data_IF_320195499384
#
_entry.id   IF_320195499384
#
_cell.length_a   1.000
_cell.length_b   1.000
_cell.length_c   1.000
_cell.angle_alpha   90.00
_cell.angle_beta   90.00
_cell.angle_gamma   90.00
#
_symmetry.space_group_name_H-M   'P 1'
#
loop_
_entity.id
_entity.type
_entity.pdbx_description
1 polymer ?
#
# COMPACT_ATOMS: atom_id res chain seq x y z
N UNK A 1 -7.03 28.14 1.59
CA UNK A 1 -6.28 27.80 3.27
C UNK A 1 -7.27 29.21 4.24
N UNK A 2 -8.03 29.11 5.21
CA UNK A 2 -8.48 29.94 5.98
C UNK A 2 -8.12 30.09 6.90
N UNK A 3 -7.94 31.04 7.51
CA UNK A 3 -7.72 31.55 9.11
C UNK A 3 -8.87 31.53 10.37
N UNK A 4 -9.23 30.22 11.00
CA UNK A 4 -10.11 30.09 12.01
C UNK A 4 -9.56 30.57 13.68
N UNK A 5 -10.29 31.04 14.15
CA UNK A 5 -10.44 31.34 15.74
C UNK A 5 -10.89 30.05 16.37
N UNK A 6 -9.99 29.88 17.38
CA UNK A 6 -10.04 28.33 18.02
C UNK A 6 -11.37 28.24 19.10
N UNK A 7 -11.49 29.72 19.48
CA UNK A 7 -12.36 30.08 20.57
C UNK A 7 -12.95 31.49 19.66
N UNK A 8 -14.22 31.21 19.17
CA UNK A 8 -14.90 32.66 18.19
C UNK A 8 -15.17 33.40 18.94
N UNK A 9 -14.94 34.97 17.82
CA UNK A 9 -14.89 36.11 18.54
C UNK A 9 -16.25 36.38 19.39
N UNK A 10 -17.24 35.96 19.24
CA UNK A 10 -18.72 35.84 19.74
C UNK A 10 -18.49 35.43 20.74
N UNK A 11 -17.41 34.43 21.24
CA UNK A 11 -17.75 33.67 22.55
C UNK A 11 -16.59 34.62 23.74
N UNK A 12 -15.77 35.66 23.19
CA UNK A 12 -14.70 36.03 23.76
C UNK A 12 -13.48 35.95 23.53
N UNK A 13 -13.06 34.88 22.44
CA UNK A 13 -11.70 34.60 21.53
C UNK A 13 -10.87 35.85 21.53
N UNK A 14 -10.07 35.64 21.75
CA UNK A 14 -9.05 37.11 21.05
C UNK A 14 -8.50 36.57 19.80
N UNK A 15 -7.90 38.20 19.61
CA UNK A 15 -7.44 37.95 17.53
C UNK A 15 -5.79 37.74 17.80
N UNK A 16 -5.64 36.15 18.14
CA UNK A 16 -4.02 35.95 18.14
C UNK A 16 -3.94 34.90 17.28
N UNK A 17 -2.47 34.75 17.43
CA UNK A 17 -1.63 33.40 17.09
C UNK A 17 -1.76 32.33 17.79
N UNK A 18 -2.14 32.46 18.77
CA UNK A 18 -2.22 31.47 20.01
C UNK A 18 -4.02 30.76 19.88
N UNK A 19 -4.61 31.43 19.16
CA UNK A 19 -6.17 31.56 19.10
C UNK A 19 -6.32 31.41 17.28
N UNK A 20 -5.59 31.57 16.54
CA UNK A 20 -5.82 31.27 15.06
C UNK A 20 -5.24 29.74 14.94
N UNK A 21 -6.12 29.23 13.57
CA UNK A 21 -5.57 28.17 13.32
C UNK A 21 -6.31 27.70 11.71
N UNK A 22 -4.62 27.38 11.05
CA UNK A 22 -5.31 27.43 9.42
C UNK A 22 -6.30 26.17 9.26
N UNK A 23 -7.09 26.10 8.87
CA UNK A 23 -8.35 24.95 8.27
C UNK A 23 -8.51 25.22 6.83
N UNK A 24 -8.78 23.70 6.43
CA UNK A 24 -9.07 23.81 4.65
C UNK A 24 -10.37 24.30 4.97
N UNK A 25 -11.02 24.62 3.76
CA UNK A 25 -12.48 24.96 3.43
C UNK A 25 -13.48 23.63 4.22
N UNK A 26 -13.14 22.31 4.04
CA UNK A 26 -14.00 21.43 4.44
C UNK A 26 -13.81 21.39 6.34
N UNK A 27 -12.75 21.48 6.44
CA UNK A 27 -12.42 21.50 8.11
C UNK A 27 -13.06 22.73 8.59
N UNK A 28 -13.19 23.61 8.37
CA UNK A 28 -13.33 24.95 8.45
C UNK A 28 -14.94 24.66 8.75
N UNK A 29 -15.77 24.50 7.56
CA UNK A 29 -17.01 23.86 7.97
C UNK A 29 -17.58 22.95 8.66
N UNK A 30 -16.60 22.05 9.09
CA UNK A 30 -16.93 20.65 9.83
C UNK A 30 -16.96 21.14 11.63
N UNK A 31 -15.63 21.50 11.42
CA UNK A 31 -15.17 21.13 12.84
C UNK A 31 -15.02 23.12 13.58
N UNK A 32 -15.21 23.86 12.46
CA UNK A 32 -14.73 25.29 12.98
C UNK A 32 -15.44 25.99 14.31
N UNK A 33 -16.51 25.86 14.42
CA UNK A 33 -17.44 26.33 15.16
C UNK A 33 -18.06 24.99 16.73
N UNK A 34 -17.29 23.90 16.36
CA UNK A 34 -17.52 23.06 17.40
C UNK A 34 -17.36 22.83 18.63
N UNK A 35 -17.21 23.16 19.97
CA UNK A 35 -16.59 23.83 20.90
C UNK A 35 -15.76 21.91 21.42
N UNK A 36 -16.16 21.25 21.02
CA UNK A 36 -16.02 19.95 21.65
C UNK A 36 -14.46 19.51 20.84
N UNK A 37 -14.01 20.09 19.60
CA UNK A 37 -13.23 20.10 18.66
C UNK A 37 -11.76 20.95 18.72
N UNK A 38 -12.29 22.06 19.35
CA UNK A 38 -10.85 22.75 20.05
C UNK A 38 -9.99 22.57 20.35
N UNK A 39 -9.40 21.31 21.31
CA UNK A 39 -8.75 20.89 21.84
C UNK A 39 -7.72 19.94 20.18
N UNK A 40 -8.07 19.31 19.77
CA UNK A 40 -7.80 18.96 18.43
C UNK A 40 -7.79 19.66 17.94
N UNK A 41 -8.16 20.88 17.19
CA UNK A 41 -7.70 22.01 16.16
C UNK A 41 -6.65 22.67 16.53
N UNK A 42 -6.29 22.64 18.27
CA UNK A 42 -5.00 23.28 18.76
C UNK A 42 -4.09 22.05 18.31
N UNK A 43 -3.91 20.69 19.14
CA UNK A 43 -3.14 20.24 18.66
C UNK A 43 -2.51 19.59 17.37
N UNK A 44 -3.33 19.67 16.42
CA UNK A 44 -2.98 19.92 15.19
C UNK A 44 -2.23 21.02 14.20
N UNK A 45 -2.96 22.42 14.85
CA UNK A 45 -2.16 23.68 14.54
C UNK A 45 -1.04 23.54 15.02
N UNK A 46 -0.93 23.13 16.49
CA UNK A 46 0.59 22.95 17.20
C UNK A 46 2.02 22.07 16.24
N UNK A 47 1.37 20.81 16.45
CA UNK A 47 2.32 20.10 14.73
C UNK A 47 2.35 20.61 14.01
N UNK A 48 1.20 21.55 13.14
CA UNK A 48 1.66 21.95 11.89
C UNK A 48 2.91 22.99 11.81
N UNK A 49 2.72 23.76 12.97
CA UNK A 49 3.52 24.77 13.40
C UNK A 49 5.39 23.89 13.45
N UNK A 50 5.14 22.98 14.44
CA UNK A 50 6.48 22.35 15.00
C UNK A 50 7.02 21.71 13.19
N UNK A 51 6.10 21.34 12.39
CA UNK A 51 6.15 20.66 11.01
C UNK A 51 7.45 21.99 10.38
N UNK A 52 6.34 23.37 10.40
CA UNK A 52 6.97 24.03 9.79
C UNK A 52 8.38 24.94 10.02
N UNK A 53 8.35 24.80 11.39
CA UNK A 53 9.55 25.33 11.95
C UNK A 53 10.67 24.38 11.61
N UNK A 54 10.66 22.84 11.57
CA UNK A 54 11.26 22.12 11.55
C UNK A 54 11.90 21.79 9.64
N UNK A 55 10.47 21.51 9.16
CA UNK A 55 11.02 21.11 7.70
C UNK A 55 12.02 22.25 6.69
N UNK A 56 11.46 23.79 6.88
CA UNK A 56 12.37 24.72 6.34
C UNK A 56 13.48 25.63 7.25
N UNK A 57 13.78 24.91 8.05
CA UNK A 57 15.45 25.12 8.76
C UNK A 57 16.61 25.01 8.39
N UNK A 58 16.27 24.50 6.64
CA UNK A 58 17.54 23.32 6.03
C UNK A 58 18.79 24.54 5.65
N UNK A 59 19.67 24.33 6.15
CA UNK A 59 21.23 24.52 6.34
C UNK A 59 22.04 23.52 5.78
N UNK A 60 22.83 23.98 4.92
CA UNK A 60 24.05 23.73 4.13
C UNK A 60 24.21 22.13 4.47
N UNK A 61 24.34 21.69 5.67
CA UNK A 61 24.90 20.67 6.44
C UNK A 61 24.05 19.92 6.29
N UNK A 62 22.54 20.02 5.29
CA UNK A 62 21.74 19.04 5.83
C UNK A 62 21.60 18.30 3.92
N UNK A 63 22.55 19.58 3.15
CA UNK A 63 22.50 18.99 1.68
C UNK A 63 23.42 17.70 1.67
N UNK A 64 24.54 18.25 2.81
CA UNK A 64 25.82 17.38 2.31
C UNK A 64 25.65 15.30 2.88
N UNK A 65 24.87 15.26 3.98
CA UNK A 65 24.04 14.41 4.40
C UNK A 65 23.36 13.71 4.04
N UNK A 66 22.01 14.06 3.00
CA UNK A 66 21.52 13.86 1.89
C UNK A 66 22.01 13.03 1.04
N UNK A 67 23.36 14.54 0.05
CA UNK A 67 24.20 13.47 -0.42
C UNK A 67 24.86 12.66 -0.25
N UNK A 68 25.74 12.16 0.64
CA UNK A 68 26.21 11.29 1.54
C UNK A 68 24.83 9.93 1.71
N UNK A 69 23.85 10.40 2.30
CA UNK A 69 22.41 9.14 2.22
C UNK A 69 22.29 8.55 0.72
N UNK A 70 22.25 9.58 -0.27
CA UNK A 70 21.63 8.93 -1.69
C UNK A 70 22.88 7.95 -2.47
N UNK A 71 24.14 8.33 -1.77
CA UNK A 71 25.19 7.32 -2.47
C UNK A 71 25.05 5.73 -1.64
N UNK A 72 23.91 5.91 -0.78
CA UNK A 72 23.22 4.39 -0.04
C UNK A 72 22.06 3.60 -0.42
N UNK A 73 21.43 4.53 -1.35
CA UNK A 73 20.19 4.54 -1.67
C UNK A 73 20.25 3.62 -3.44
N UNK A 74 19.27 2.58 -3.06
CA UNK A 74 19.80 1.60 -4.37
C UNK A 74 20.11 2.30 -5.67
N UNK A 75 21.04 2.01 -6.23
CA UNK A 75 21.30 2.38 -7.89
C UNK A 75 20.87 1.36 -9.01
N UNK A 76 20.92 1.48 -9.92
CA UNK A 76 20.00 1.15 -11.52
C UNK A 76 21.13 -0.32 -11.50
N UNK A 77 22.57 -0.15 -10.84
CA UNK A 77 23.03 -1.65 -10.94
C UNK A 77 22.83 -2.50 -9.37
N UNK A 78 22.23 -2.27 -8.43
CA UNK A 78 22.13 -3.15 -7.17
C UNK A 78 20.90 -3.31 -7.46
N UNK A 79 19.59 -3.04 -8.65
CA UNK A 79 18.63 -4.02 -8.98
C UNK A 79 19.46 -5.22 -9.84
N UNK A 80 20.01 -5.26 -10.51
CA UNK A 80 20.75 -6.15 -10.99
C UNK A 80 21.51 -7.57 -10.43
N UNK A 81 21.74 -7.09 -9.12
CA UNK A 81 22.78 -7.83 -8.33
C UNK A 81 21.16 -8.58 -7.70
N UNK A 82 20.31 -7.76 -7.40
CA UNK A 82 19.14 -8.38 -6.88
C UNK A 82 18.34 -9.74 -7.37
N UNK A 83 18.32 -9.49 -8.94
CA UNK A 83 17.72 -10.02 -10.28
C UNK A 83 18.61 -11.28 -10.13
N UNK A 84 19.93 -11.30 -9.62
CA UNK A 84 20.59 -12.93 -9.92
C UNK A 84 20.72 -13.73 -8.56
N UNK A 85 20.42 -12.68 -7.49
CA UNK A 85 19.97 -13.57 -6.08
C UNK A 85 19.20 -14.52 -6.16
N UNK A 86 17.82 -13.53 -6.17
CA UNK A 86 16.56 -15.12 -6.55
C UNK A 86 17.26 -15.91 -6.98
N UNK A 87 18.09 -16.43 -7.70
CA UNK A 87 18.39 -17.58 -8.48
C UNK A 87 19.14 -18.74 -7.90
N UNK A 88 20.18 -18.03 -6.49
CA UNK A 88 20.62 -19.08 -6.06
C UNK A 88 19.90 -19.09 -4.14
N UNK A 89 18.49 -18.74 -4.19
CA UNK A 89 17.95 -19.30 -3.17
C UNK A 89 17.29 -20.57 -3.71
N UNK A 90 17.44 -21.07 -5.12
CA UNK A 90 16.60 -22.27 -5.42
C UNK A 90 18.01 -22.92 -5.26
N UNK A 91 19.49 -22.90 -5.49
CA UNK A 91 20.08 -23.51 -6.01
C UNK A 91 21.07 -23.22 -3.93
N UNK A 92 20.47 -24.30 -3.67
CA UNK A 92 21.53 -23.81 -1.64
C UNK A 92 23.33 -23.94 -1.74
N UNK A 93 23.13 -22.59 -1.95
CA UNK A 93 24.83 -22.38 -1.63
C UNK A 93 25.01 -21.47 -0.73
N UNK A 94 25.49 -22.16 0.83
CA UNK A 94 25.66 -21.42 1.92
C UNK A 94 26.82 -21.01 1.64
N UNK A 95 27.00 -19.54 1.49
CA UNK A 95 28.53 -18.94 1.57
C UNK A 95 28.46 -17.66 1.92
N UNK A 96 28.69 -16.40 3.00
CA UNK A 96 28.32 -15.42 3.18
C UNK A 96 27.70 -14.58 3.80
N UNK A 97 27.97 -14.22 5.50
CA UNK A 97 27.48 -13.71 6.62
C UNK A 97 27.43 -12.33 5.55
N UNK A 98 26.13 -11.63 5.06
CA UNK A 98 25.74 -10.03 5.53
C UNK A 98 24.52 -10.82 6.39
N UNK A 99 24.03 -9.70 7.07
CA UNK A 99 23.31 -10.01 7.95
C UNK A 99 21.83 -9.74 7.37
N UNK A 100 21.33 -10.28 6.40
CA UNK A 100 19.93 -10.81 6.03
C UNK A 100 19.19 -9.76 7.12
N UNK A 101 18.56 -8.57 6.78
CA UNK A 101 17.56 -7.57 7.61
C UNK A 101 16.23 -8.84 7.27
N UNK A 102 15.68 -9.27 8.24
CA UNK A 102 14.54 -10.40 8.36
C UNK A 102 13.23 -9.58 7.65
N UNK A 103 13.10 -8.56 7.33
CA UNK A 103 12.10 -7.27 6.95
C UNK A 103 11.13 -8.41 6.12
N UNK A 104 11.76 -8.71 4.75
CA UNK A 104 11.41 -8.97 3.88
C UNK A 104 10.22 -10.40 4.07
N UNK A 105 10.92 -11.50 4.87
CA UNK A 105 9.84 -12.28 5.25
C UNK A 105 8.88 -11.78 6.28
N UNK A 106 8.61 -10.67 6.53
CA UNK A 106 7.72 -10.01 7.09
C UNK A 106 6.52 -10.38 6.73
N UNK A 107 6.14 -9.33 5.46
CA UNK A 107 4.36 -9.01 4.65
C UNK A 107 4.35 -10.40 4.25
N UNK A 108 3.15 -11.01 3.94
CA UNK A 108 3.07 -12.27 3.17
C UNK A 108 1.29 -12.08 2.71
N UNK A 109 1.19 -13.25 1.37
CA UNK A 109 -0.47 -12.90 1.10
C UNK A 109 -1.07 -14.35 1.55
N UNK A 110 0.09 -15.29 2.49
CA UNK A 110 0.13 -16.49 2.87
C UNK A 110 -0.36 -17.08 4.07
N UNK A 111 0.83 -16.08 5.21
CA UNK A 111 0.88 -16.45 6.54
C UNK A 111 0.57 -14.98 6.82
N UNK A 112 0.27 -14.95 8.68
CA UNK A 112 0.17 -13.78 9.64
C UNK A 112 1.06 -12.88 9.07
N UNK A 113 0.96 -11.90 9.55
CA UNK A 113 1.51 -10.22 8.86
C UNK A 113 0.85 -9.91 7.52
N UNK A 114 -0.27 -10.86 7.43
CA UNK A 114 -1.08 -10.13 5.69
C UNK A 114 -0.47 -8.89 5.13
N UNK A 115 -0.64 -8.98 3.86
CA UNK A 115 -0.48 -7.94 3.47
C UNK A 115 -1.97 -6.98 3.48
N UNK A 116 -2.17 -5.90 4.02
CA UNK A 116 -3.26 -4.94 3.94
C UNK A 116 -4.40 -5.22 2.46
N UNK A 117 -5.78 -5.26 2.54
CA UNK A 117 -6.36 -5.34 1.39
C UNK A 117 -6.33 -4.34 0.46
N UNK A 118 -6.43 -3.42 1.17
CA UNK A 118 -6.26 -2.01 0.76
C UNK A 118 -5.05 -1.51 -0.34
N UNK A 119 -3.74 -1.70 -0.05
CA UNK A 119 -2.80 -1.92 -0.27
C UNK A 119 -3.02 -2.60 -1.89
N UNK A 120 -3.47 -3.94 -1.80
CA UNK A 120 -3.04 -4.55 -3.03
C UNK A 120 -4.72 -4.34 -3.92
N UNK A 121 -5.46 -3.44 -3.58
CA UNK A 121 -6.51 -2.94 -3.95
C UNK A 121 -6.19 -1.81 -4.96
N UNK A 122 -4.91 -0.87 -4.23
CA UNK A 122 -4.21 0.37 -4.92
C UNK A 122 -3.65 0.24 -5.70
N UNK A 123 -3.02 -0.93 -5.84
CA UNK A 123 -2.24 -1.46 -6.76
C UNK A 123 -3.10 -2.20 -8.16
N UNK A 124 -3.92 -2.66 -7.62
CA UNK A 124 -4.81 -2.91 -8.82
C UNK A 124 -5.26 -1.62 -9.74
N UNK A 125 -5.70 -0.30 -9.01
CA UNK A 125 -5.75 1.29 -9.75
C UNK A 125 -7.31 1.06 -9.49
N UNK A 126 -8.09 1.58 -10.04
CA UNK A 126 -9.25 2.29 -10.22
C UNK A 126 -10.17 1.83 -11.60
N UNK A 127 -11.28 1.36 -11.36
CA UNK A 127 -11.67 0.68 -12.76
C UNK A 127 -12.13 2.09 -13.49
N UNK A 128 -11.99 3.42 -13.04
CA UNK A 128 -12.00 4.51 -13.84
C UNK A 128 -10.71 5.12 -14.77
N UNK A 129 -10.15 4.22 -13.85
CA UNK A 129 -8.58 5.04 -14.58
C UNK A 129 -8.05 4.43 -15.56
N UNK A 130 -7.51 4.78 -16.43
CA UNK A 130 -7.51 4.43 -18.10
C UNK A 130 -5.66 3.45 -17.77
N UNK A 131 -5.33 3.86 -16.98
CA UNK A 131 -3.76 3.45 -16.56
C UNK A 131 -3.53 3.41 -15.10
N UNK A 132 -2.78 2.47 -14.63
CA UNK A 132 -2.30 2.22 -13.11
C UNK A 132 -1.15 3.47 -12.87
N UNK A 133 -1.66 4.40 -12.17
CA UNK A 133 -1.04 5.04 -11.50
C UNK A 133 -0.02 4.73 -10.25
N UNK A 134 -0.30 4.15 -9.68
CA UNK A 134 0.51 3.43 -8.63
C UNK A 134 1.74 2.03 -8.62
N UNK A 135 2.39 2.05 -8.92
CA UNK A 135 3.02 0.59 -9.66
C UNK A 135 3.75 0.38 -8.30
N UNK A 136 4.08 0.64 -7.29
CA UNK A 136 4.62 0.38 -5.74
C UNK A 136 4.51 0.63 -4.97
N UNK A 137 4.32 -0.12 -3.65
CA UNK A 137 3.73 0.80 -2.14
C UNK A 137 5.20 -0.06 -1.00
N UNK A 138 5.32 1.10 -0.67
CA UNK A 138 6.40 0.82 0.40
C UNK A 138 5.54 -0.22 1.96
N UNK A 139 5.51 -1.51 1.87
CA UNK A 139 5.05 -2.12 3.15
C UNK A 139 5.27 -1.75 4.76
N UNK A 140 6.71 -1.31 4.84
CA UNK A 140 7.02 -1.11 5.95
C UNK A 140 5.74 -0.07 6.44
N UNK A 141 6.04 0.92 5.65
CA UNK A 141 5.38 2.25 6.07
C UNK A 141 3.92 2.19 5.67
N UNK A 142 3.27 1.72 5.20
CA UNK A 142 1.81 1.25 4.73
C UNK A 142 0.83 0.38 5.31
N UNK A 143 1.35 -0.65 5.58
CA UNK A 143 0.63 -1.80 6.15
C UNK A 143 -0.25 -1.47 7.18
N UNK A 144 0.36 -0.71 8.72
CA UNK A 144 -0.10 -0.16 9.11
C UNK A 144 -0.39 1.38 9.34
N UNK A 145 -0.30 1.82 8.08
CA UNK A 145 -0.88 3.52 7.61
C UNK A 145 -2.03 3.91 8.37
N UNK A 146 -2.26 5.00 8.88
CA UNK A 146 -3.84 6.20 8.30
C UNK A 146 -3.89 5.89 7.07
N UNK A 147 -3.32 5.52 5.78
CA UNK A 147 -4.16 5.59 4.63
C UNK A 147 -4.66 4.49 4.23
N UNK A 148 -3.90 3.24 4.69
CA UNK A 148 -5.01 2.19 4.36
C UNK A 148 -5.43 1.58 5.98
N UNK A 149 -5.98 2.55 6.39
CA UNK A 149 -6.43 2.24 7.91
C UNK A 149 -8.25 1.49 7.54
N UNK A 150 -8.47 0.70 8.69
CA UNK A 150 -9.42 -0.40 8.72
C UNK A 150 -9.14 -1.66 9.13
N UNK A 151 -9.67 -2.52 10.07
CA UNK A 151 -9.50 -3.94 10.00
C UNK A 151 -9.69 -5.19 8.93
N UNK A 152 -9.00 -5.98 8.90
CA UNK A 152 -9.64 -6.84 7.86
C UNK A 152 -9.33 -8.28 8.43
N UNK A 153 -10.26 -9.18 8.11
CA UNK A 153 -10.29 -10.73 8.56
C UNK A 153 -9.98 -11.35 7.77
N UNK A 154 -9.13 -12.29 8.27
CA UNK A 154 -8.21 -13.24 7.39
C UNK A 154 -9.76 -15.11 7.83
N UNK A 155 -10.02 -15.47 6.43
CA UNK A 155 -10.48 -16.71 6.78
C UNK A 155 -10.66 -17.69 5.42
N UNK A 156 -11.12 -19.00 5.99
CA UNK A 156 -10.29 -20.06 4.89
C UNK A 156 -11.79 -20.61 4.37
N UNK A 157 -11.48 -20.25 2.79
CA UNK A 157 -12.71 -20.50 1.82
C UNK A 157 -12.31 -21.47 0.46
N UNK A 158 -12.62 -22.84 -0.03
CA UNK A 158 -12.06 -23.61 -0.70
C UNK A 158 -10.39 -24.33 -0.29
N UNK A 159 -10.38 -24.08 0.68
CA UNK A 159 -9.15 -24.93 0.98
C UNK A 159 -7.96 -23.58 0.85
N UNK A 160 -8.08 -22.38 0.60
CA UNK A 160 -7.13 -21.24 0.61
C UNK A 160 -7.83 -20.20 1.54
N UNK A 161 -6.64 -19.08 2.42
CA UNK A 161 -6.79 -18.20 3.18
C UNK A 161 -7.16 -17.31 1.99
N UNK A 162 -8.67 -16.37 2.67
CA UNK A 162 -8.82 -15.18 2.19
C UNK A 162 -9.32 -14.07 3.22
N UNK A 163 -8.10 -12.88 2.72
CA UNK A 163 -8.04 -11.53 3.64
C UNK A 163 -8.90 -10.36 3.05
N UNK A 164 -9.76 -10.48 3.64
CA UNK A 164 -10.82 -9.51 3.72
C UNK A 164 -11.62 -7.74 4.74
N UNK A 165 -11.60 -7.25 4.05
CA UNK A 165 -11.67 -5.89 3.89
C UNK A 165 -12.84 -5.55 3.83
N UNK A 166 -13.60 -4.99 5.19
CA UNK A 166 -15.05 -4.34 4.63
C UNK A 166 -15.70 -2.97 5.16
N UNK A 167 -15.64 -2.13 4.06
CA UNK A 167 -16.01 -0.21 4.63
C UNK A 167 -17.09 -0.81 4.80
N UNK A 168 -17.59 0.73 4.68
CA UNK A 168 -19.31 1.37 4.64
C UNK A 168 -20.12 0.97 3.53
N UNK A 169 -21.14 1.35 3.62
CA UNK A 169 -22.06 1.18 2.67
C UNK A 169 -21.97 -0.14 1.51
N UNK A 170 -21.52 -1.51 2.10
CA UNK A 170 -21.40 -2.81 1.61
C UNK A 170 -20.38 -2.91 0.73
N UNK A 171 -19.03 -1.48 0.85
CA UNK A 171 -17.99 -1.93 0.03
C UNK A 171 -17.08 -3.13 0.84
N UNK A 172 -16.51 -3.55 0.16
CA UNK A 172 -15.56 -4.67 0.38
C UNK A 172 -14.39 -5.34 -0.60
N UNK A 173 -13.01 -5.45 -0.15
CA UNK A 173 -12.37 -6.47 -1.03
C UNK A 173 -11.51 -7.50 -0.54
N UNK A 174 -11.62 -8.15 -1.03
CA UNK A 174 -11.05 -9.11 -0.39
C UNK A 174 -9.67 -9.79 -1.29
N UNK A 175 -8.83 -10.77 -0.91
CA UNK A 175 -7.55 -10.96 -1.97
C UNK A 175 -7.38 -12.55 -1.31
N UNK A 176 -7.33 -13.78 -2.25
CA UNK A 176 -6.35 -15.13 -1.84
C UNK A 176 -5.20 -15.44 -2.50
N UNK A 177 -4.39 -15.53 -1.91
CA UNK A 177 -2.71 -16.50 -2.89
C UNK A 177 -3.51 -17.75 -3.78
N UNK A 178 -3.27 -17.75 -5.15
CA UNK A 178 -3.34 -18.44 -6.02
C UNK A 178 -1.84 -19.51 -5.70
N UNK A 179 -0.94 -18.82 -6.32
CA UNK A 179 0.62 -19.54 -6.00
C UNK A 179 1.67 -18.36 -6.08
N UNK A 180 2.80 -18.99 -6.01
CA UNK A 180 4.47 -17.61 -5.97
C UNK A 180 4.67 -18.78 -7.52
N UNK A 181 5.19 -18.10 -8.78
CA UNK A 181 5.83 -18.61 -9.79
C UNK A 181 7.21 -19.19 -9.22
N UNK A 182 8.16 -19.51 -10.31
CA UNK A 182 9.31 -19.69 -10.07
C UNK A 182 10.44 -18.94 -10.14
N UNK A 183 9.63 -17.38 -10.88
CA UNK A 183 10.60 -16.26 -10.57
C UNK A 183 10.43 -15.10 -9.36
N UNK A 184 9.28 -15.80 -8.70
CA UNK A 184 8.76 -14.68 -7.29
C UNK A 184 7.28 -14.26 -7.97
N UNK A 185 6.86 -13.86 -8.52
CA UNK A 185 5.45 -13.89 -9.06
C UNK A 185 4.67 -14.29 -7.79
N UNK A 186 4.02 -13.30 -7.58
CA UNK A 186 3.06 -14.13 -5.94
C UNK A 186 1.38 -13.56 -7.31
N UNK A 187 0.95 -14.61 -7.25
CA UNK A 187 -0.49 -14.68 -7.90
C UNK A 187 -1.69 -14.26 -7.20
N UNK A 188 -2.12 -13.91 -7.46
CA UNK A 188 -3.59 -13.21 -6.58
C UNK A 188 -4.66 -13.08 -7.17
N UNK A 189 -5.79 -14.02 -6.14
CA UNK A 189 -7.20 -13.60 -6.82
C UNK A 189 -7.89 -12.66 -5.89
N UNK A 190 -8.60 -11.49 -6.63
CA UNK A 190 -9.13 -10.32 -5.77
C UNK A 190 -10.61 -10.44 -6.14
N UNK A 191 -11.23 -9.83 -5.15
CA UNK A 191 -12.85 -9.66 -5.36
C UNK A 191 -13.12 -8.23 -4.76
N UNK A 192 -13.32 -6.81 -5.95
CA UNK A 192 -13.68 -5.92 -4.97
C UNK A 192 -15.50 -5.43 -5.57
N UNK A 193 -15.55 -5.07 -4.50
CA UNK A 193 -16.80 -4.21 -4.56
C UNK A 193 -16.87 -3.03 -3.74
N UNK A 194 -16.97 -1.64 -4.69
CA UNK A 194 -16.94 -0.59 -4.51
C UNK A 194 -18.06 0.55 -4.06
N UNK A 195 -18.91 -0.91 -3.21
CA UNK A 195 -20.15 0.00 -2.71
C UNK A 195 -21.60 -0.55 -3.38
N UNK A 196 -21.43 -0.52 -4.94
CA UNK A 196 -22.71 -0.65 -5.80
C UNK A 196 -23.15 -2.36 -5.38
N UNK A 197 -23.83 -2.69 -6.63
CA UNK A 197 -24.32 -4.46 -6.37
C UNK A 197 -23.00 -5.70 -7.31
N UNK A 198 -22.47 -4.65 -7.98
CA UNK A 198 -21.56 -5.53 -8.90
C UNK A 198 -20.00 -5.72 -7.80
N UNK A 199 -19.17 -7.07 -8.03
CA UNK A 199 -18.29 -7.60 -7.74
C UNK A 199 -17.55 -7.96 -8.65
N UNK A 200 -16.50 -7.29 -8.95
CA UNK A 200 -15.70 -7.37 -10.02
C UNK A 200 -14.22 -8.12 -9.39
N UNK A 201 -13.89 -9.33 -10.15
CA UNK A 201 -13.45 -10.14 -9.92
C UNK A 201 -11.89 -9.43 -10.66
N UNK A 202 -10.42 -10.03 -10.02
CA UNK A 202 -9.54 -9.65 -10.85
C UNK A 202 -8.41 -11.22 -10.97
N UNK A 203 -7.12 -10.65 -11.08
CA UNK A 203 -6.15 -11.70 -10.59
C UNK A 203 -4.99 -10.65 -11.02
N UNK A 204 -4.27 -10.41 -9.88
CA UNK A 204 -2.83 -9.50 -9.93
C UNK A 204 -2.05 -10.27 -9.25
N UNK A 205 -1.07 -9.47 -10.24
CA UNK A 205 0.52 -10.50 -10.32
C UNK A 205 1.49 -9.12 -9.78
N UNK A 206 2.66 -9.86 -8.70
CA UNK A 206 2.75 -8.72 -7.48
C UNK A 206 4.41 -8.81 -7.73
N UNK A 207 4.90 -8.33 -6.96
CA UNK A 207 6.92 -8.71 -7.07
C UNK A 207 6.98 -8.12 -5.58
N UNK A 208 7.95 -8.68 -4.83
CA UNK A 208 8.57 -8.45 -3.73
C UNK A 208 9.51 -7.53 -3.62
N UNK A 209 10.20 -6.96 -3.47
CA UNK A 209 11.76 -6.20 -3.99
C UNK A 209 12.18 -5.16 -2.58
N UNK A 210 13.42 -5.36 -2.71
CA UNK A 210 13.97 -5.23 -1.35
C UNK A 210 14.67 -4.13 -1.85
N UNK A 211 14.76 -2.65 -1.31
CA UNK A 211 14.91 -1.36 -1.42
C UNK A 211 16.21 -0.85 -0.24
N UNK A 212 16.80 0.12 -0.53
CA UNK A 212 17.11 1.16 0.46
C UNK A 212 16.62 2.86 0.14
N UNK A 213 15.56 3.05 0.85
CA UNK A 213 15.66 4.89 1.10
C UNK A 213 16.06 5.87 2.37
N UNK A 214 16.11 6.94 1.89
CA UNK A 214 16.11 7.69 2.67
C UNK A 214 15.03 7.77 4.10
N UNK A 215 15.69 8.13 5.27
CA UNK A 215 14.92 7.92 6.05
C UNK A 215 15.32 8.96 7.57
N UNK A 216 14.39 9.41 8.10
CA UNK A 216 14.56 9.78 9.44
C UNK A 216 15.64 8.75 10.85
N UNK A 217 16.37 9.17 11.16
CA UNK A 217 16.64 8.38 12.41
C UNK A 217 15.73 8.71 13.48
N UNK A 218 16.17 8.59 14.89
CA UNK A 218 15.37 8.85 16.44
C UNK A 218 15.63 10.41 16.78
N UNK A 219 17.41 10.84 16.08
CA UNK A 219 17.31 11.64 15.85
C UNK A 219 16.91 13.31 15.25
N UNK A 220 16.29 12.36 13.90
CA UNK A 220 15.68 13.33 13.12
C UNK A 220 16.85 13.90 11.79
N UNK A 221 18.14 13.36 12.40
CA UNK A 221 19.07 13.16 10.92
C UNK A 221 19.09 12.40 9.99
N UNK A 222 18.80 12.89 8.32
CA UNK A 222 19.15 12.39 7.19
C UNK A 222 19.92 10.93 7.64
N UNK A 223 19.02 9.69 7.21
CA UNK A 223 19.58 8.46 6.94
C UNK A 223 19.42 7.75 6.13
N UNK A 224 19.80 6.45 6.13
CA UNK A 224 19.04 5.36 5.14
C UNK A 224 18.73 4.43 5.67
N UNK A 225 16.98 3.92 5.12
CA UNK A 225 16.23 2.63 5.68
C UNK A 225 16.23 1.53 4.67
N UNK A 226 15.98 0.19 5.18
CA UNK A 226 15.36 -0.93 4.17
C UNK A 226 14.12 -0.40 3.90
N UNK A 227 13.56 -0.63 2.56
CA UNK A 227 12.25 -1.26 2.09
C UNK A 227 11.79 -2.50 1.88
N UNK A 228 10.61 -2.87 2.04
CA UNK A 228 10.07 -4.07 1.44
C UNK A 228 8.91 -3.39 0.71
N UNK A 229 9.33 -3.59 -0.76
CA UNK A 229 8.32 -2.58 -1.81
C UNK A 229 7.58 -3.85 -2.27
N UNK A 230 5.96 -3.67 -2.21
CA UNK A 230 5.32 -4.90 -3.29
C UNK A 230 5.24 -3.79 -4.66
N UNK A 231 5.29 -4.39 -5.48
CA UNK A 231 5.00 -3.76 -7.22
C UNK A 231 4.17 -4.41 -7.55
N UNK A 232 2.90 -3.79 -8.27
CA UNK A 232 2.43 -4.34 -9.41
C UNK A 232 2.88 -4.77 -10.42
N UNK A 233 2.90 -6.00 -11.35
CA UNK A 233 3.41 -6.79 -12.36
C UNK A 233 2.26 -6.40 -13.52
N UNK A 234 1.15 -5.50 -12.80
CA UNK A 234 -0.05 -5.72 -13.99
C UNK A 234 -1.26 -6.68 -13.02
N UNK A 235 -2.29 -6.76 -13.72
CA UNK A 235 -4.15 -7.36 -13.21
C UNK A 235 -4.60 -7.86 -14.56
N UNK A 236 -4.98 -8.90 -14.37
CA UNK A 236 -5.79 -9.97 -15.15
C UNK A 236 -7.14 -9.18 -15.09
N UNK A 237 -8.18 -8.38 -15.98
CA UNK A 237 -10.01 -8.34 -14.84
C UNK A 237 -10.70 -10.08 -15.68
N UNK A 238 -11.35 -10.19 -14.81
CA UNK A 238 -12.22 -11.39 -14.69
C UNK A 238 -13.60 -10.81 -14.84
N UNK A 239 -13.96 -9.88 -14.56
CA UNK A 239 -15.68 -9.22 -14.86
C UNK A 239 -16.21 -9.29 -13.43
N UNK A 240 -17.32 -8.70 -13.77
CA UNK A 240 -18.57 -9.51 -12.47
C UNK A 240 -19.22 -10.14 -12.14
N UNK A 241 -18.97 -10.94 -11.27
CA UNK A 241 -19.10 -12.30 -10.20
C UNK A 241 -18.89 -13.44 -11.73
N UNK A 242 -17.46 -13.41 -11.90
CA UNK A 242 -16.53 -14.48 -12.07
C UNK A 242 -17.12 -15.78 -11.19
N UNK A 243 -17.13 -16.62 -11.77
CA UNK A 243 -17.01 -17.90 -10.67
C UNK A 243 -16.42 -19.23 -11.94
N UNK A 244 -14.59 -19.09 -12.06
CA UNK A 244 -14.68 -20.37 -12.47
C UNK A 244 -13.90 -20.44 -11.65
N UNK A 245 -12.40 -21.66 -12.16
CA UNK A 245 -10.90 -22.11 -11.36
C UNK A 245 -10.23 -21.46 -12.25
N UNK A 246 -9.50 -21.26 -11.06
CA UNK A 246 -8.03 -20.49 -11.42
C UNK A 246 -7.43 -21.22 -11.11
N UNK A 247 -6.04 -21.78 -11.71
CA UNK A 247 -5.45 -22.92 -11.31
C UNK A 247 -3.57 -22.23 -11.75
N UNK A 248 -2.68 -22.51 -11.28
CA UNK A 248 -1.17 -22.30 -11.55
C UNK A 248 -0.55 -23.80 -11.38
N UNK A 249 -0.04 -24.03 -12.95
CA UNK A 249 0.44 -25.30 -12.64
C UNK A 249 1.28 -25.22 -13.82
N UNK A 250 3.22 -25.56 -13.30
CA UNK A 250 4.04 -25.65 -14.09
C UNK A 250 4.24 -24.67 -15.36
N UNK A 251 4.58 -23.68 -14.66
CA UNK A 251 4.73 -22.39 -15.00
C UNK A 251 3.40 -21.60 -16.17
N UNK A 252 2.29 -22.19 -15.66
CA UNK A 252 1.52 -21.44 -16.34
C UNK A 252 -0.57 -21.54 -15.48
N UNK A 253 -0.40 -20.15 -15.65
CA UNK A 253 -1.65 -19.28 -14.86
C UNK A 253 -2.85 -19.90 -15.76
N UNK A 254 -3.90 -20.49 -15.68
CA UNK A 254 -5.18 -20.77 -16.22
C UNK A 254 -6.32 -20.36 -15.58
N UNK A 255 -6.91 -19.55 -16.32
CA UNK A 255 -8.24 -18.93 -15.68
C UNK A 255 -9.42 -19.71 -16.71
N UNK A 256 -10.42 -20.17 -16.08
CA UNK A 256 -11.23 -21.60 -16.34
C UNK A 256 -12.18 -20.41 -17.10
N UNK A 257 -13.50 -21.52 -17.56
CA UNK A 257 -14.57 -20.44 -18.13
C UNK A 257 -15.65 -19.97 -17.27
N UNK A 258 -16.34 -19.08 -17.65
CA UNK A 258 -17.18 -18.12 -16.15
C UNK A 258 -18.31 -19.22 -16.49
N UNK A 259 -18.29 -19.52 -15.15
CA UNK A 259 -19.87 -20.12 -14.98
C UNK A 259 -20.47 -19.72 -14.34
N UNK A 260 -20.05 -18.25 -14.07
CA UNK A 260 -21.10 -17.45 -13.07
C UNK A 260 -21.96 -16.60 -13.58
N UNK A 261 -22.33 -15.48 -13.21
CA UNK A 261 -23.77 -15.19 -13.61
C UNK A 261 -23.78 -14.34 -14.87
N UNK A 262 -23.19 -14.03 -15.66
CA UNK A 262 -23.31 -13.99 -16.94
C UNK A 262 -22.82 -15.37 -17.81
N UNK A 263 -22.48 -16.68 -17.16
CA UNK A 263 -22.03 -17.61 -18.16
C UNK A 263 -21.29 -17.68 -19.42
N UNK A 264 -20.13 -16.74 -19.57
CA UNK A 264 -19.72 -16.09 -20.89
C UNK A 264 -18.83 -17.64 -21.53
N UNK A 265 -18.31 -18.47 -20.30
CA UNK A 265 -17.98 -20.07 -21.09
C UNK A 265 -16.76 -19.72 -21.55
N UNK A 266 -16.11 -20.48 -22.23
CA UNK A 266 -14.99 -20.60 -22.78
C UNK A 266 -14.08 -19.14 -23.51
N UNK A 267 -15.55 -18.66 -24.12
CA UNK A 267 -14.62 -16.87 -24.41
C UNK A 267 -14.31 -16.43 -23.40
N UNK A 268 -14.29 -16.79 -21.89
CA UNK A 268 -14.11 -15.67 -20.85
C UNK A 268 -12.22 -16.60 -20.53
N UNK A 269 -11.95 -17.25 -20.93
CA UNK A 269 -11.12 -18.55 -20.22
C UNK A 269 -9.46 -18.08 -20.89
N UNK A 270 -8.44 -17.81 -20.58
CA UNK A 270 -7.17 -17.47 -20.47
C UNK A 270 -5.93 -18.56 -19.71
N UNK A 271 -5.40 -18.67 -20.80
CA UNK A 271 -4.10 -18.97 -20.78
C UNK A 271 -2.67 -18.33 -20.97
N UNK A 272 -1.88 -17.63 -19.57
CA UNK A 272 -0.95 -17.42 -19.61
C UNK A 272 0.05 -17.66 -19.05
N UNK A 273 1.44 -17.68 -19.31
CA UNK A 273 2.49 -18.20 -18.85
C UNK A 273 3.32 -17.09 -18.25
N UNK A 274 3.60 -17.40 -17.03
CA UNK A 274 4.33 -16.74 -15.62
C UNK A 274 5.21 -17.60 -14.82
N UNK A 275 6.32 -17.36 -15.51
CA UNK A 275 7.61 -17.35 -15.06
C UNK A 275 7.99 -17.18 -13.86
#
# INVERSE_FOLDING_TARGET
MDIHHIVPQSEGGLHTEENAAPLCPSCHETYGANPQKRKLIREARDLWYEICATRFASGVGQLKDMTDALKHVATKEDLKHLAVRNVSYLLGTSGGREEHSPEHSRYSFVREEFIHPLIVRELLGWLSDPAETIAAVDLASANRSNRFFGDFLASTRNGRAWVEWAGTERESFAYSHIATSPSGVQIVECSDRGGGTGVFGSVGLFSLECDRALGLDPERKISTRARVLLKSLGSISLGDRYNGKITYQDGLLVIGPDEGWFKRGKAASKELPVG
#
